data_IF_477308363714
#
_entry.id   IF_477308363714
#
_cell.length_a   1.000
_cell.length_b   1.000
_cell.length_c   1.000
_cell.angle_alpha   90.00
_cell.angle_beta   90.00
_cell.angle_gamma   90.00
#
_symmetry.space_group_name_H-M   'P 1'
#
loop_
_entity.id
_entity.type
_entity.pdbx_description
1 polymer ?
#
# COMPACT_ATOMS: atom_id res chain seq x y z
N UNK A 1 26.46 -7.33 -54.86
CA UNK A 1 25.86 -8.68 -53.87
C UNK A 1 27.32 -8.62 -52.97
N UNK A 2 26.37 -8.02 -51.67
CA UNK A 2 26.89 -8.72 -50.33
C UNK A 2 25.58 -8.77 -49.36
N UNK A 3 25.21 -9.75 -49.30
CA UNK A 3 24.65 -10.97 -47.95
C UNK A 3 25.40 -10.78 -46.74
N UNK A 4 24.36 -10.39 -45.42
CA UNK A 4 24.37 -10.48 -44.36
C UNK A 4 24.63 -9.23 -43.07
N UNK A 5 23.83 -9.67 -42.16
CA UNK A 5 22.71 -10.33 -41.46
C UNK A 5 22.69 -9.41 -40.46
N UNK A 6 21.38 -9.05 -40.34
CA UNK A 6 20.62 -8.33 -39.56
C UNK A 6 20.50 -9.02 -38.06
N UNK A 7 21.36 -8.97 -37.08
CA UNK A 7 20.74 -9.27 -35.84
C UNK A 7 20.22 -9.16 -35.20
N UNK A 8 18.94 -9.04 -34.92
CA UNK A 8 17.47 -9.11 -34.05
C UNK A 8 18.22 -9.59 -32.80
N UNK A 9 18.84 -8.38 -31.80
CA UNK A 9 18.50 -8.90 -30.57
C UNK A 9 17.72 -8.55 -29.61
N UNK A 10 16.34 -9.30 -29.35
CA UNK A 10 15.37 -8.91 -28.48
C UNK A 10 16.57 -8.79 -27.23
N UNK A 11 15.81 -6.81 -26.35
CA UNK A 11 15.19 -6.98 -25.17
C UNK A 11 14.35 -6.33 -24.80
N UNK A 12 13.00 -6.51 -25.23
CA UNK A 12 12.29 -5.52 -24.42
C UNK A 12 12.29 -5.19 -23.04
N UNK A 13 12.70 -4.34 -22.87
CA UNK A 13 12.67 -3.75 -21.11
C UNK A 13 11.15 -3.54 -20.84
N UNK A 14 10.19 -4.39 -20.50
CA UNK A 14 8.72 -4.31 -20.22
C UNK A 14 8.83 -4.07 -18.58
N UNK A 15 9.51 -3.61 -17.94
CA UNK A 15 9.54 -3.20 -16.42
C UNK A 15 10.06 -2.53 -15.88
N UNK A 16 9.05 -1.23 -16.03
CA UNK A 16 9.66 -0.16 -15.04
C UNK A 16 8.52 0.56 -15.19
N UNK A 17 7.25 0.26 -13.92
CA UNK A 17 6.10 0.93 -14.20
C UNK A 17 5.86 0.26 -12.06
N UNK A 18 7.03 0.16 -11.32
CA UNK A 18 6.47 0.49 -10.18
C UNK A 18 6.37 2.67 -9.97
N UNK A 19 5.35 2.90 -10.06
CA UNK A 19 5.22 4.02 -10.13
C UNK A 19 5.67 4.67 -9.49
N UNK A 20 6.37 5.79 -9.46
CA UNK A 20 7.08 6.76 -8.09
C UNK A 20 6.26 7.45 -7.77
N UNK A 21 4.93 7.31 -6.95
CA UNK A 21 4.34 8.58 -6.36
C UNK A 21 5.23 9.07 -5.63
N UNK A 22 5.32 10.94 -5.38
CA UNK A 22 5.87 11.46 -4.51
C UNK A 22 5.19 11.30 -3.49
N UNK A 23 5.36 10.80 -2.34
CA UNK A 23 4.61 10.80 -1.30
C UNK A 23 4.99 12.14 -0.09
N UNK A 24 4.60 12.95 -0.24
CA UNK A 24 4.45 14.21 0.40
C UNK A 24 4.48 14.14 2.07
N UNK A 25 5.77 15.07 2.77
CA UNK A 25 5.40 14.88 4.41
C UNK A 25 4.03 15.24 4.99
N UNK A 26 3.62 14.67 5.65
CA UNK A 26 2.07 14.98 6.62
C UNK A 26 2.92 15.52 7.53
N UNK A 27 2.39 17.45 7.38
CA UNK A 27 2.39 17.82 8.70
C UNK A 27 1.55 17.95 9.93
N UNK A 28 2.00 17.22 10.99
CA UNK A 28 0.60 16.59 12.21
C UNK A 28 -0.37 18.33 12.29
N UNK A 29 -0.88 18.48 11.84
CA UNK A 29 -2.05 19.62 12.12
C UNK A 29 -3.64 19.75 11.53
N UNK A 30 -3.83 19.07 10.55
CA UNK A 30 -4.47 19.42 9.50
C UNK A 30 -5.56 18.52 9.97
N UNK A 31 -7.03 18.97 10.21
CA UNK A 31 -8.43 17.61 10.77
C UNK A 31 -8.60 16.67 9.75
N UNK A 32 -7.70 15.19 10.48
CA UNK A 32 -7.76 14.13 10.30
C UNK A 32 -9.34 13.54 9.47
N UNK A 33 -10.06 13.63 9.00
CA UNK A 33 -10.84 13.08 8.30
C UNK A 33 -11.02 11.12 9.14
N UNK A 34 -12.17 11.17 9.47
CA UNK A 34 -12.26 10.36 10.62
C UNK A 34 -13.35 9.28 9.59
N UNK A 35 -13.29 8.07 9.69
CA UNK A 35 -14.36 7.07 8.94
C UNK A 35 -14.12 5.70 10.00
N UNK A 36 -15.37 5.09 9.76
CA UNK A 36 -15.05 3.47 9.59
C UNK A 36 -15.01 2.49 8.10
N UNK A 37 -14.89 1.45 8.35
CA UNK A 37 -14.67 0.67 7.58
C UNK A 37 -15.69 0.63 6.14
N UNK A 38 -17.15 0.91 6.79
CA UNK A 38 -17.97 1.04 5.56
C UNK A 38 -17.34 2.46 4.82
N UNK A 39 -16.78 3.46 5.67
CA UNK A 39 -16.58 4.60 4.59
C UNK A 39 -15.69 4.54 3.70
N UNK A 40 -14.68 3.48 3.67
CA UNK A 40 -13.52 3.13 2.90
C UNK A 40 -14.03 3.24 1.24
N UNK A 41 -14.69 2.85 0.83
CA UNK A 41 -15.40 2.93 -0.24
C UNK A 41 -15.41 3.96 -0.81
N UNK A 42 -16.05 5.22 -0.55
CA UNK A 42 -15.76 6.24 -0.61
C UNK A 42 -14.63 7.17 -0.96
N UNK A 43 -13.65 6.70 -0.02
CA UNK A 43 -12.29 7.24 -0.15
C UNK A 43 -11.64 6.74 -1.23
N UNK A 44 -11.61 5.24 -1.48
CA UNK A 44 -10.89 4.70 -2.89
C UNK A 44 -11.76 5.39 -3.88
N UNK A 45 -13.13 5.47 -4.26
CA UNK A 45 -13.75 6.36 -5.60
C UNK A 45 -12.92 8.13 -5.54
N UNK A 46 -12.66 8.44 -3.99
CA UNK A 46 -11.74 9.68 -4.72
C UNK A 46 -10.38 9.53 -5.05
N UNK A 47 -9.64 8.66 -4.32
CA UNK A 47 -8.08 8.13 -4.63
C UNK A 47 -8.37 7.78 -6.16
N UNK A 48 -9.27 6.83 -6.62
CA UNK A 48 -9.21 6.82 -8.38
C UNK A 48 -9.49 7.66 -9.01
N UNK A 49 -10.58 8.72 -8.76
CA UNK A 49 -10.91 10.41 -9.48
C UNK A 49 -9.98 10.95 -8.98
N UNK A 50 -8.69 10.72 -8.33
CA UNK A 50 -7.85 11.79 -8.11
C UNK A 50 -7.89 13.17 -7.32
N UNK A 51 -9.39 12.91 -7.15
CA UNK A 51 -10.03 14.01 -5.99
C UNK A 51 -9.18 14.05 -4.55
N UNK A 52 -9.32 12.97 -4.25
CA UNK A 52 -8.27 12.89 -2.78
C UNK A 52 -7.57 14.17 -2.19
N UNK A 53 -6.70 14.58 -3.26
CA UNK A 53 -5.69 16.05 -3.36
C UNK A 53 -4.28 14.88 -2.81
N UNK A 54 -4.42 13.91 -2.34
CA UNK A 54 -3.54 13.09 -2.70
C UNK A 54 -2.97 11.43 -3.51
N UNK A 55 -1.62 11.35 -3.59
CA UNK A 55 -1.22 10.52 -4.65
C UNK A 55 -1.65 8.81 -4.00
N UNK A 56 -2.18 9.07 -2.75
CA UNK A 56 -2.34 7.51 -2.08
C UNK A 56 -3.06 8.32 -0.88
N UNK A 57 -3.95 7.06 -0.46
CA UNK A 57 -5.06 7.33 0.76
C UNK A 57 -4.59 5.85 1.78
N UNK A 58 -4.51 5.80 2.58
CA UNK A 58 -4.74 4.86 3.57
C UNK A 58 -5.80 5.14 4.91
N UNK A 59 -5.54 4.17 5.83
CA UNK A 59 -6.03 4.34 6.87
C UNK A 59 -5.39 3.28 8.23
N UNK A 60 -6.06 4.38 9.20
CA UNK A 60 -5.11 3.87 10.62
C UNK A 60 -6.21 4.61 11.54
N UNK A 61 -6.24 3.41 12.80
CA UNK A 61 -6.55 3.40 14.11
C UNK A 61 -5.82 3.96 15.16
N UNK A 62 -4.35 3.84 14.83
CA UNK A 62 -4.07 3.93 16.38
C UNK A 62 -1.93 4.34 15.74
N UNK A 63 -2.09 4.59 14.39
CA UNK A 63 -0.14 4.99 13.88
C UNK A 63 0.33 3.66 13.45
N UNK A 64 -0.21 2.23 14.16
CA UNK A 64 0.52 1.09 13.84
C UNK A 64 0.00 -0.03 13.23
N UNK A 65 -1.19 0.75 12.74
CA UNK A 65 -2.31 -0.49 11.75
C UNK A 65 -2.67 -0.37 10.29
N UNK A 66 -1.52 1.10 10.14
CA UNK A 66 -1.74 1.61 8.92
C UNK A 66 -1.40 1.09 7.96
N UNK A 67 -2.29 0.90 6.48
CA UNK A 67 -2.60 0.38 5.05
C UNK A 67 -2.56 1.37 4.19
N UNK A 68 -2.19 1.47 3.46
CA UNK A 68 -2.36 2.32 2.24
C UNK A 68 -2.79 1.53 0.79
N UNK A 69 -3.28 2.04 0.34
CA UNK A 69 -4.04 1.69 -1.03
C UNK A 69 -3.58 2.41 -2.23
N UNK A 70 -3.02 2.03 -3.21
CA UNK A 70 -1.96 2.39 -4.68
C UNK A 70 -2.92 1.67 -5.91
N UNK A 71 -3.73 2.90 -6.09
CA UNK A 71 -4.11 2.95 -7.39
C UNK A 71 -3.57 2.48 -8.69
N UNK A 72 -3.51 1.77 -9.21
CA UNK A 72 -3.25 1.16 -10.58
C UNK A 72 -3.93 1.29 -11.51
N UNK A 73 -4.63 2.42 -11.64
CA UNK A 73 -5.92 2.14 -13.25
C UNK A 73 -7.16 1.79 -12.52
N UNK A 74 -7.37 0.47 -12.50
CA UNK A 74 -9.37 -0.56 -12.42
C UNK A 74 -8.22 -1.00 -11.37
N UNK A 75 -7.02 -1.29 -10.74
CA UNK A 75 -7.03 -2.25 -8.98
C UNK A 75 -6.43 -1.46 -8.53
N UNK A 76 -6.73 -2.07 -7.23
CA UNK A 76 -5.46 -1.74 -5.96
C UNK A 76 -4.15 -2.56 -5.72
N UNK A 77 -3.51 -2.30 -5.03
CA UNK A 77 -2.44 -2.73 -4.40
C UNK A 77 -2.58 -2.27 -2.80
N UNK A 78 -2.31 -3.32 -2.37
CA UNK A 78 -2.05 -2.59 -0.22
C UNK A 78 -0.57 -2.54 0.08
N UNK A 79 -0.24 -1.55 0.77
CA UNK A 79 0.97 -1.36 1.45
C UNK A 79 1.20 -1.13 2.53
N UNK A 80 2.12 -2.05 3.30
CA UNK A 80 2.09 -1.40 5.31
C UNK A 80 3.86 -1.03 4.81
N UNK A 81 4.00 -0.48 5.81
CA UNK A 81 5.08 0.70 5.93
C UNK A 81 5.53 0.62 7.35
N UNK A 82 6.62 -0.16 7.95
CA UNK A 82 6.96 -0.42 9.19
C UNK A 82 7.83 0.95 9.98
N UNK A 83 7.28 1.77 10.05
CA UNK A 83 8.18 3.09 10.63
C UNK A 83 8.59 2.85 12.43
N UNK A 84 7.67 2.02 13.02
CA UNK A 84 8.21 2.04 14.79
C UNK A 84 8.36 0.21 14.52
N UNK A 85 8.92 0.42 15.46
CA UNK A 85 9.49 -1.26 16.14
C UNK A 85 8.36 -2.12 16.42
N UNK A 86 7.07 -1.29 16.80
CA UNK A 86 6.16 -2.29 17.24
C UNK A 86 5.00 -2.99 15.73
N UNK A 87 5.74 -2.00 14.53
CA UNK A 87 4.83 -2.26 13.36
C UNK A 87 5.64 -3.52 12.42
N UNK A 88 6.96 -3.85 12.78
CA UNK A 88 7.80 -4.62 12.81
C UNK A 88 7.35 -6.06 12.64
N UNK A 89 6.65 -6.86 13.67
CA UNK A 89 5.64 -7.97 13.57
C UNK A 89 4.99 -8.06 12.56
N UNK A 90 4.57 -7.10 12.17
CA UNK A 90 2.90 -6.74 11.48
C UNK A 90 3.74 -7.08 10.16
N UNK A 91 5.26 -7.19 9.75
CA UNK A 91 4.86 -7.25 8.63
C UNK A 91 5.71 -8.96 7.93
N UNK A 92 5.88 -9.55 9.28
CA UNK A 92 5.55 -11.33 9.01
C UNK A 92 3.85 -11.56 9.08
N UNK A 93 2.90 -10.93 9.89
CA UNK A 93 1.58 -11.30 10.31
C UNK A 93 1.09 -11.16 8.59
N UNK A 94 1.65 -10.10 8.06
CA UNK A 94 0.86 -9.35 6.98
C UNK A 94 1.31 -10.57 5.43
N UNK A 95 2.70 -10.65 5.31
CA UNK A 95 3.21 -11.98 5.04
C UNK A 95 2.30 -12.95 4.54
N UNK A 96 2.24 -13.87 6.06
CA UNK A 96 1.38 -14.63 6.57
C UNK A 96 0.14 -14.83 6.10
N UNK A 97 -1.09 -13.45 6.40
CA UNK A 97 -2.52 -13.32 5.82
C UNK A 97 -2.33 -13.16 3.86
N UNK A 98 -1.02 -12.39 3.46
CA UNK A 98 -1.18 -12.83 2.25
C UNK A 98 -1.04 -13.93 1.33
N UNK A 99 -0.40 -14.84 1.94
CA UNK A 99 0.63 -16.45 1.75
C UNK A 99 -1.26 -17.04 1.70
N UNK A 100 -2.04 -16.94 2.67
CA UNK A 100 -3.31 -17.87 3.13
C UNK A 100 -4.16 -17.58 1.96
N UNK A 101 -4.61 -16.43 1.76
CA UNK A 101 -5.25 -15.61 0.95
C UNK A 101 -5.17 -15.87 -0.62
N UNK A 102 -3.92 -16.28 -0.96
CA UNK A 102 -3.05 -16.67 -2.53
C UNK A 102 -2.62 -15.46 -3.13
N UNK A 103 -2.15 -14.13 -2.48
CA UNK A 103 -1.37 -13.25 -2.71
C UNK A 103 -0.06 -13.31 -2.75
N UNK A 104 0.08 -12.76 -3.85
CA UNK A 104 2.01 -12.65 -3.72
C UNK A 104 2.51 -11.57 -3.10
N UNK A 105 3.50 -11.30 -2.76
CA UNK A 105 4.13 -10.16 -1.71
C UNK A 105 5.61 -9.74 -2.44
N UNK A 106 5.71 -8.24 -2.54
CA UNK A 106 7.16 -7.80 -2.69
C UNK A 106 7.62 -7.13 -1.95
N UNK A 107 8.51 -7.41 -1.38
CA UNK A 107 9.50 -6.80 -0.29
C UNK A 107 10.57 -5.61 -0.71
N UNK A 108 10.10 -4.19 -0.27
CA UNK A 108 10.56 -2.98 -0.86
C UNK A 108 11.06 -2.49 0.53
N UNK A 109 11.80 -1.03 0.03
CA UNK A 109 12.09 -0.07 1.22
C UNK A 109 11.57 1.02 1.20
N UNK A 110 10.94 1.85 2.10
CA UNK A 110 10.96 3.09 1.76
C UNK A 110 11.89 4.01 1.65
N UNK A 111 11.86 5.62 1.31
CA UNK A 111 13.08 6.43 0.73
C UNK A 111 13.39 7.15 2.62
N UNK A 112 12.38 6.75 3.67
CA UNK A 112 12.64 7.53 4.93
C UNK A 112 12.95 6.18 5.79
N UNK A 113 13.97 6.93 6.90
CA UNK A 113 14.14 5.77 7.89
C UNK A 113 13.28 5.85 9.30
N UNK A 114 13.33 4.71 9.72
CA UNK A 114 12.41 4.55 10.79
C UNK A 114 12.75 4.96 11.96
N UNK A 115 11.75 5.23 12.55
CA UNK A 115 12.06 5.71 14.23
C UNK A 115 12.56 4.99 15.31
N UNK A 116 13.24 4.05 14.89
CA UNK A 116 13.64 2.73 16.22
C UNK A 116 15.54 3.17 14.93
N UNK A 117 16.43 2.75 16.47
CA UNK A 117 17.41 3.00 15.64
C UNK A 117 18.14 1.63 14.38
N UNK A 118 18.61 1.79 13.27
CA UNK A 118 19.14 1.33 12.45
C UNK A 118 19.15 1.95 10.90
N UNK A 119 20.39 1.33 10.37
CA UNK A 119 21.27 2.07 9.50
C UNK A 119 20.72 1.43 8.20
N UNK A 120 19.37 0.94 8.34
CA UNK A 120 18.30 0.65 7.07
C UNK A 120 17.29 1.57 6.86
N UNK A 121 16.70 1.66 5.66
CA UNK A 121 15.23 2.22 6.16
C UNK A 121 13.72 1.43 5.72
N UNK A 122 12.79 2.06 6.26
CA UNK A 122 12.35 1.43 6.85
C UNK A 122 11.25 0.63 5.75
N UNK A 123 11.70 -0.85 6.43
CA UNK A 123 10.85 -1.79 5.22
C UNK A 123 9.69 -1.66 5.21
N UNK A 124 9.22 -2.18 3.94
CA UNK A 124 7.80 -2.02 2.69
C UNK A 124 7.59 -3.22 2.66
N UNK A 125 6.18 -3.46 3.11
CA UNK A 125 5.69 -4.70 2.44
C UNK A 125 4.62 -4.49 1.33
N UNK A 126 4.30 -4.56 0.45
CA UNK A 126 3.37 -4.45 -0.57
C UNK A 126 2.44 -5.98 -1.04
N UNK A 127 1.47 -6.30 -0.83
CA UNK A 127 0.70 -6.98 -1.02
C UNK A 127 -0.43 -6.66 -2.49
N UNK A 128 0.46 -7.50 -3.37
CA UNK A 128 -0.09 -7.76 -5.05
C UNK A 128 -1.63 -8.29 -5.04
N UNK A 129 -2.72 -7.20 -4.00
CA UNK A 129 -3.99 -7.75 -4.26
C UNK A 129 -4.84 -7.91 -6.06
N UNK A 130 -4.17 -6.79 -6.58
CA UNK A 130 -4.54 -6.19 -8.08
C UNK A 130 -6.52 -6.84 -7.84
N UNK A 131 -7.34 -5.86 -6.90
CA UNK A 131 -8.42 -5.63 -6.88
C UNK A 131 -9.56 -5.25 -7.29
N UNK A 132 -10.39 -5.35 -7.27
CA UNK A 132 -11.43 -4.13 -8.03
C UNK A 132 -11.93 -2.96 -6.47
N UNK A 133 -12.12 -1.90 -6.30
CA UNK A 133 -12.59 -1.03 -5.70
C UNK A 133 -13.56 -2.37 -4.48
N UNK A 134 -14.06 -2.81 -4.80
CA UNK A 134 -15.18 -3.62 -3.76
C UNK A 134 -14.71 -5.05 -3.36
N UNK A 135 -13.84 -6.21 -3.68
CA UNK A 135 -12.56 -6.36 -3.54
C UNK A 135 -11.68 -5.61 -2.34
N UNK A 136 -11.35 -4.76 -2.76
CA UNK A 136 -9.97 -4.15 -2.06
C UNK A 136 -10.60 -3.42 -0.63
N UNK A 137 -12.24 -3.22 -0.56
CA UNK A 137 -12.81 -2.93 0.91
C UNK A 137 -12.80 -4.22 1.54
N UNK A 138 -13.28 -5.07 0.86
CA UNK A 138 -13.48 -6.54 1.74
C UNK A 138 -12.13 -6.91 2.31
N UNK A 139 -11.31 -7.16 1.70
CA UNK A 139 -9.64 -7.42 1.83
C UNK A 139 -9.42 -6.87 3.03
N UNK A 140 -8.76 -5.34 3.00
CA UNK A 140 -8.93 -4.10 3.83
C UNK A 140 -9.66 -4.62 5.24
N UNK A 141 -10.81 -4.64 5.52
CA UNK A 141 -11.48 -5.27 6.43
C UNK A 141 -11.05 -6.70 6.93
N UNK A 142 -10.68 -7.29 6.39
CA UNK A 142 -10.33 -8.70 6.71
C UNK A 142 -8.59 -8.21 7.19
N UNK A 143 -8.11 -7.29 6.55
CA UNK A 143 -6.56 -7.37 7.18
C UNK A 143 -6.97 -6.27 8.79
N UNK A 144 -7.33 -5.78 8.48
CA UNK A 144 -8.32 -5.22 9.80
C UNK A 144 -8.42 -5.73 10.78
N UNK A 145 -8.90 -6.79 11.02
CA UNK A 145 -9.77 -7.56 11.74
C UNK A 145 -8.88 -8.75 12.55
N UNK A 146 -7.78 -9.45 11.23
CA UNK A 146 -7.45 -11.02 11.43
C UNK A 146 -6.22 -10.22 11.48
N UNK A 147 -5.57 -9.54 11.06
CA UNK A 147 -4.00 -8.86 11.20
C UNK A 147 -3.91 -8.03 12.75
N UNK A 148 -4.68 -6.64 12.52
CA UNK A 148 -4.50 -5.99 13.73
C UNK A 148 -5.70 -5.64 14.88
N UNK A 149 -6.50 -6.73 14.75
CA UNK A 149 -7.35 -7.13 15.61
C UNK A 149 -8.61 -5.92 15.91
N UNK A 150 -8.83 -4.87 14.71
CA UNK A 150 -9.43 -4.02 14.94
C UNK A 150 -11.07 -4.97 14.43
N UNK A 151 -12.31 -4.10 14.48
CA UNK A 151 -13.73 -4.02 14.03
C UNK A 151 -14.39 -3.54 13.29
N UNK A 152 -15.92 -3.69 12.61
CA UNK A 152 -16.57 -2.69 12.31
C UNK A 152 -16.73 -1.24 12.87
N UNK A 153 -16.78 -1.52 13.94
CA UNK A 153 -17.04 -0.27 14.53
C UNK A 153 -15.68 0.50 15.31
N UNK A 154 -14.80 -0.02 14.55
CA UNK A 154 -12.91 0.60 14.96
C UNK A 154 -13.23 2.01 13.84
N UNK A 155 -12.96 3.23 14.75
CA UNK A 155 -12.81 4.97 14.00
C UNK A 155 -11.19 4.49 13.06
N UNK A 156 -11.09 4.94 11.81
CA UNK A 156 -9.47 5.29 11.29
C UNK A 156 -9.82 6.83 10.95
N UNK A 157 -8.51 7.35 10.99
CA UNK A 157 -7.90 8.64 10.25
C UNK A 157 -7.72 7.94 9.08
N UNK A 158 -8.31 8.72 7.93
CA UNK A 158 -7.72 9.00 6.25
C UNK A 158 -6.78 9.57 6.34
N UNK A 159 -5.16 9.07 6.10
CA UNK A 159 -4.39 9.65 5.56
C UNK A 159 -3.28 9.29 4.26
N UNK A 160 -2.67 10.77 4.10
CA UNK A 160 -2.02 10.53 2.85
C UNK A 160 -0.82 9.69 2.70
#
# INVERSE_FOLDING_TARGET
MKKRVLTFLCIVFLLTACNQSKKEEYKSGASVKEITIDGLKNELIKLKEGKSGFDVTGITSNGTDCIYFINNGDTFTIEFEAMTADQVPFLKKLKAFAATNGFKTLKTASKKKPLYETDEFAPVICILTNTSLDETVVIAEKIQTQVFGNSKSTTYDVVP
#
